data_IF_325383949998
#
_entry.id   IF_325383949998
#
_cell.length_a   1.000
_cell.length_b   1.000
_cell.length_c   1.000
_cell.angle_alpha   90.00
_cell.angle_beta   90.00
_cell.angle_gamma   90.00
#
_symmetry.space_group_name_H-M   'P 1'
#
loop_
_entity.id
_entity.type
_entity.pdbx_description
1 polymer ?
#
# COMPACT_ATOMS: atom_id res chain seq x y z
N UNK A 1 -12.39 1.12 20.83
CA UNK A 1 -12.06 2.21 19.86
C UNK A 1 -11.35 2.06 18.54
N UNK A 2 -9.83 2.02 18.68
CA UNK A 2 -9.39 1.79 17.67
C UNK A 2 -9.16 0.43 17.40
N UNK A 3 -9.28 -0.78 18.09
CA UNK A 3 -8.98 -1.85 17.82
C UNK A 3 -10.25 -2.48 16.98
N UNK A 4 -11.84 -1.65 17.25
CA UNK A 4 -12.60 -1.77 16.69
C UNK A 4 -12.29 -1.24 14.87
N UNK A 5 -11.68 0.18 15.26
CA UNK A 5 -11.31 -0.11 13.63
C UNK A 5 -10.57 -0.82 12.43
N UNK A 6 -9.53 -1.62 13.23
CA UNK A 6 -8.74 -2.62 13.11
C UNK A 6 -9.58 -3.68 12.77
N UNK A 7 -10.40 -4.25 13.37
CA UNK A 7 -11.09 -4.84 13.33
C UNK A 7 -11.97 -5.08 12.38
N UNK A 8 -12.90 -3.99 12.14
CA UNK A 8 -13.22 -3.51 10.71
C UNK A 8 -13.35 -4.35 9.62
N UNK A 9 -11.42 -3.81 9.38
CA UNK A 9 -10.88 -3.80 8.43
C UNK A 9 -10.56 -5.13 8.16
N UNK A 10 -10.57 -5.68 9.25
CA UNK A 10 -9.40 -7.17 9.16
C UNK A 10 -10.94 -8.10 8.61
N UNK A 11 -12.45 -7.92 9.45
CA UNK A 11 -13.65 -8.58 8.88
C UNK A 11 -13.72 -8.51 7.47
N UNK A 12 -13.59 -7.48 7.01
CA UNK A 12 -14.11 -7.46 5.59
C UNK A 12 -13.00 -7.14 4.79
N UNK A 13 -11.92 -7.35 5.46
CA UNK A 13 -10.27 -7.83 3.96
C UNK A 13 -10.88 -9.46 3.44
N UNK A 14 -11.45 -10.39 4.24
CA UNK A 14 -12.07 -11.54 3.69
C UNK A 14 -13.42 -11.53 2.72
N UNK A 15 -14.43 -10.30 2.56
CA UNK A 15 -15.22 -10.11 1.56
C UNK A 15 -14.96 -8.72 0.15
N UNK A 16 -13.83 -8.96 0.24
CA UNK A 16 -13.65 -7.77 -1.28
C UNK A 16 -14.40 -8.16 -2.25
N UNK A 17 -14.42 -9.07 -2.55
CA UNK A 17 -15.25 -9.79 -3.65
C UNK A 17 -16.69 -8.87 -3.60
N UNK A 18 -16.97 -8.77 -2.89
CA UNK A 18 -18.53 -8.40 -2.70
C UNK A 18 -18.68 -7.31 -2.30
N UNK A 19 -17.72 -6.29 -2.22
CA UNK A 19 -18.11 -4.88 -1.64
C UNK A 19 -18.95 -4.04 -2.39
N UNK A 20 -19.91 -3.65 -1.85
CA UNK A 20 -20.78 -2.45 -2.52
C UNK A 20 -19.78 -0.94 -2.84
N UNK A 21 -20.43 -0.39 -3.65
CA UNK A 21 -18.92 1.13 -3.63
C UNK A 21 -19.46 1.75 -1.96
N UNK A 22 -20.25 2.06 -1.55
CA UNK A 22 -20.62 2.54 -0.13
C UNK A 22 -19.88 1.86 0.87
N UNK A 23 -19.35 0.30 0.90
CA UNK A 23 -18.71 -0.10 1.28
C UNK A 23 -17.07 0.05 1.32
N UNK A 24 -16.96 0.12 -0.19
CA UNK A 24 -15.30 0.46 -0.88
C UNK A 24 -15.05 1.64 0.07
N UNK A 25 -16.01 2.52 -0.18
CA UNK A 25 -15.60 4.26 0.23
C UNK A 25 -15.52 4.49 1.86
N UNK A 26 -16.46 3.50 2.75
CA UNK A 26 -16.05 3.82 4.36
C UNK A 26 -14.92 2.70 4.41
N UNK A 27 -14.40 1.47 4.13
CA UNK A 27 -13.36 0.99 4.35
C UNK A 27 -11.70 1.93 3.69
N UNK A 28 -12.31 2.48 2.50
CA UNK A 28 -11.28 3.74 1.91
C UNK A 28 -10.76 4.73 2.89
N UNK A 29 -11.58 5.47 3.39
CA UNK A 29 -12.01 6.01 4.32
C UNK A 29 -11.33 5.64 5.93
N UNK A 30 -11.06 4.29 5.99
CA UNK A 30 -10.74 3.95 7.23
C UNK A 30 -9.55 3.52 7.44
N UNK A 31 -8.81 3.30 6.43
CA UNK A 31 -7.87 2.54 6.08
C UNK A 31 -6.67 4.05 5.86
N UNK A 32 -7.38 4.85 5.25
CA UNK A 32 -6.71 6.72 5.22
C UNK A 32 -6.66 7.10 6.51
N UNK A 33 -7.47 6.97 7.35
CA UNK A 33 -7.35 7.60 8.59
C UNK A 33 -6.34 6.93 9.43
N UNK A 34 -6.53 5.09 9.46
CA UNK A 34 -5.13 4.82 9.89
C UNK A 34 -3.87 5.20 9.42
N UNK A 35 -3.77 5.50 8.20
CA UNK A 35 -2.69 5.95 7.31
C UNK A 35 -2.27 7.77 7.92
N UNK A 36 -3.52 8.17 8.22
CA UNK A 36 -3.30 9.33 8.81
C UNK A 36 -2.74 9.75 9.97
N UNK A 37 -2.89 8.49 11.31
CA UNK A 37 -2.76 8.19 12.27
C UNK A 37 -0.87 7.83 12.38
N UNK A 38 -0.60 7.36 11.82
CA UNK A 38 0.98 6.72 11.36
C UNK A 38 1.63 7.84 10.25
N UNK A 39 1.31 8.30 9.85
CA UNK A 39 2.55 9.53 9.24
C UNK A 39 2.63 10.87 9.93
N UNK A 40 1.45 11.32 10.90
CA UNK A 40 1.51 12.36 11.74
C UNK A 40 2.17 12.05 12.41
N UNK A 41 2.68 10.85 13.61
CA UNK A 41 3.12 10.61 14.36
C UNK A 41 4.73 9.99 14.25
N UNK A 42 5.58 10.23 12.74
CA UNK A 42 6.45 9.69 12.50
C UNK A 42 7.59 10.07 13.68
N UNK A 43 7.83 10.77 14.28
CA UNK A 43 8.67 11.46 15.19
C UNK A 43 8.32 11.27 16.73
N UNK A 44 7.14 10.82 17.17
CA UNK A 44 7.23 10.76 18.81
C UNK A 44 6.98 9.04 18.76
N UNK A 45 6.28 8.26 17.57
CA UNK A 45 5.88 7.37 17.57
C UNK A 45 4.79 6.46 18.58
N UNK A 46 3.69 8.31 19.30
CA UNK A 46 2.95 7.64 19.77
C UNK A 46 1.96 7.24 19.85
N UNK A 47 0.88 7.33 18.70
CA UNK A 47 -0.46 7.10 18.23
C UNK A 47 0.38 5.30 17.73
N UNK A 48 1.22 5.57 17.11
CA UNK A 48 1.61 4.19 16.15
C UNK A 48 1.35 3.06 17.17
N UNK A 49 2.04 3.41 18.95
CA UNK A 49 2.52 2.48 19.84
C UNK A 49 0.63 2.44 20.56
N UNK A 50 -0.29 3.27 20.57
CA UNK A 50 -1.55 3.05 20.64
C UNK A 50 -2.37 2.09 19.67
N UNK A 51 -1.75 2.61 18.40
CA UNK A 51 -2.68 1.53 17.05
C UNK A 51 -2.28 0.11 17.50
N UNK A 52 -0.72 0.05 16.98
CA UNK A 52 -0.13 -1.47 17.05
C UNK A 52 0.48 -1.60 18.18
N UNK A 53 0.11 -1.62 19.48
CA UNK A 53 0.55 -2.21 21.09
C UNK A 53 1.38 -3.56 21.21
N UNK A 54 1.26 -4.51 19.72
CA UNK A 54 1.97 -5.36 19.72
C UNK A 54 2.39 -5.37 18.07
N UNK A 55 3.65 -6.62 17.84
CA UNK A 55 3.53 -6.81 16.45
C UNK A 55 3.04 -7.29 15.74
N UNK A 56 2.10 -8.07 16.88
CA UNK A 56 1.35 -9.64 15.37
C UNK A 56 0.01 -8.46 15.41
N UNK A 57 -0.21 -7.50 15.78
CA UNK A 57 -1.35 -6.87 15.09
C UNK A 57 -1.00 -6.11 13.76
N UNK A 58 0.35 -5.25 13.73
CA UNK A 58 1.07 -5.02 12.68
C UNK A 58 1.01 -6.21 11.58
N UNK A 59 2.02 -7.34 12.18
CA UNK A 59 1.81 -8.73 10.91
C UNK A 59 0.02 -8.88 10.21
N UNK A 60 -0.61 -9.48 11.32
CA UNK A 60 -2.01 -9.08 10.98
C UNK A 60 -2.80 -7.82 9.95
N UNK A 61 -2.70 -6.97 10.39
CA UNK A 61 -3.33 -5.79 9.91
C UNK A 61 -2.61 -5.74 8.54
N UNK A 62 -1.39 -6.08 7.63
CA UNK A 62 -0.55 -5.88 6.68
C UNK A 62 -1.05 -7.29 5.73
N UNK A 63 -1.19 -8.37 6.46
CA UNK A 63 -2.42 -9.35 5.91
C UNK A 63 -3.41 -9.05 5.64
N UNK A 64 -4.01 -8.31 6.30
CA UNK A 64 -5.67 -7.77 5.93
C UNK A 64 -5.35 -6.69 4.80
N UNK A 65 -4.22 -5.82 4.22
CA UNK A 65 -4.09 -4.92 3.65
C UNK A 65 -3.96 -5.53 2.08
N UNK A 66 -3.31 -6.72 2.40
CA UNK A 66 -2.42 -7.60 1.17
C UNK A 66 -3.99 -8.47 0.80
N UNK A 67 -4.42 -8.55 1.62
CA UNK A 67 -6.14 -9.38 0.97
C UNK A 67 -6.69 -8.30 0.09
N UNK A 68 -6.58 -7.15 0.74
CA UNK A 68 -7.12 -5.98 -0.18
C UNK A 68 -6.90 -5.69 -1.67
N UNK A 69 -5.44 -5.43 -1.50
CA UNK A 69 -4.84 -5.31 -2.54
C UNK A 69 -4.53 -6.20 -3.72
N UNK A 70 -4.31 -7.35 -3.51
CA UNK A 70 -4.34 -8.60 -4.29
C UNK A 70 -5.82 -8.45 -5.28
N UNK A 71 -7.43 -7.94 -4.99
CA UNK A 71 -8.03 -7.74 -5.39
C UNK A 71 -7.80 -6.76 -6.76
N UNK A 72 -7.52 -7.45 -8.01
CA UNK A 72 -7.04 -6.71 -9.28
C UNK A 72 -8.24 -6.05 -9.73
N UNK A 73 -9.36 -6.45 -9.69
CA UNK A 73 -10.68 -5.45 -10.02
C UNK A 73 -10.34 -3.82 -9.59
N UNK A 74 -9.79 -4.05 -8.10
CA UNK A 74 -9.42 -2.71 -7.13
C UNK A 74 -8.32 -1.55 -8.30
N UNK A 75 -7.61 -2.37 -8.25
CA UNK A 75 -6.19 -1.33 -8.90
C UNK A 75 -6.07 -1.57 -10.45
N UNK A 76 -7.46 -1.95 -11.27
CA UNK A 76 -7.31 -1.67 -12.22
C UNK A 76 -9.02 -0.63 -12.65
N UNK A 77 -8.97 -0.08 -11.31
CA UNK A 77 -10.16 1.19 -11.42
C UNK A 77 -9.50 2.54 -11.17
N UNK A 78 -8.23 2.02 -10.52
CA UNK A 78 -7.85 3.36 -10.53
C UNK A 78 -7.07 4.45 -11.18
N UNK A 79 -7.73 5.33 -10.87
CA UNK A 79 -7.56 7.24 -11.74
C UNK A 79 -6.33 7.52 -11.60
N UNK A 80 -5.61 8.41 -13.09
CA UNK A 80 -4.13 9.02 -12.79
C UNK A 80 -4.67 10.35 -11.77
N UNK A 81 -5.46 10.53 -11.61
CA UNK A 81 -5.68 11.60 -10.47
C UNK A 81 -6.41 10.79 -9.28
N UNK A 82 -6.11 11.46 -7.73
CA UNK A 82 -6.76 11.03 -6.70
C UNK A 82 -8.31 11.21 -6.65
N UNK A 83 -9.18 10.76 -7.46
CA UNK A 83 -10.53 11.18 -7.68
C UNK A 83 -11.70 10.18 -7.42
N UNK A 84 -10.98 8.89 -7.20
CA UNK A 84 -11.76 7.53 -6.70
C UNK A 84 -11.50 7.22 -5.48
N UNK A 85 -12.58 6.26 -4.78
CA UNK A 85 -11.86 5.76 -3.49
C UNK A 85 -11.18 4.58 -4.07
N UNK A 86 -11.17 3.71 -5.21
CA UNK A 86 -10.04 2.67 -5.61
C UNK A 86 -8.18 3.37 -5.32
N UNK A 87 -8.42 4.91 -6.34
CA UNK A 87 -6.89 4.98 -6.03
C UNK A 87 -6.55 5.68 -4.76
N UNK A 88 -7.41 6.40 -3.74
CA UNK A 88 -7.26 6.89 -2.50
C UNK A 88 -6.94 4.85 -1.43
N UNK A 89 -7.66 4.32 -1.74
CA UNK A 89 -7.64 2.78 -0.97
C UNK A 89 -6.09 2.58 -1.54
N UNK A 90 -5.51 2.45 -2.76
CA UNK A 90 -3.97 1.83 -2.98
C UNK A 90 -3.22 2.73 -2.53
N UNK A 91 -3.42 4.61 -2.73
CA UNK A 91 -2.40 5.39 -1.95
C UNK A 91 -2.31 4.83 -0.62
N UNK A 92 -3.59 4.91 0.12
CA UNK A 92 -3.45 5.10 1.70
C UNK A 92 -2.85 3.21 2.49
N UNK A 93 -3.26 2.61 1.45
CA UNK A 93 -2.55 1.18 1.72
C UNK A 93 -1.09 1.30 1.45
N UNK A 94 -0.54 2.04 0.24
CA UNK A 94 0.86 1.75 0.15
C UNK A 94 2.02 2.89 0.83
N UNK A 95 1.36 3.91 1.22
CA UNK A 95 1.71 4.72 2.23
C UNK A 95 2.18 4.04 3.58
N UNK A 96 1.35 3.67 4.54
CA UNK A 96 0.93 2.67 5.72
C UNK A 96 1.76 1.80 5.94
N UNK A 97 2.02 1.17 4.89
CA UNK A 97 3.66 -0.17 4.42
C UNK A 97 4.14 0.33 4.24
N UNK A 98 5.01 1.30 3.60
CA UNK A 98 5.89 2.49 3.93
C UNK A 98 6.28 3.00 5.59
N UNK A 99 5.37 3.49 5.64
CA UNK A 99 5.12 3.78 7.07
C UNK A 99 5.97 2.66 8.08
N UNK A 100 4.74 1.64 7.90
CA UNK A 100 4.83 0.77 9.14
C UNK A 100 6.33 -0.01 9.10
N UNK A 101 6.85 -0.25 7.96
CA UNK A 101 8.53 -0.68 7.34
C UNK A 101 9.56 0.15 8.11
N UNK A 102 9.49 1.32 7.81
CA UNK A 102 10.35 2.46 8.04
C UNK A 102 10.21 2.62 9.89
N UNK A 103 9.06 2.60 10.31
CA UNK A 103 8.79 2.48 11.48
C UNK A 103 9.26 1.56 12.18
N UNK A 104 8.62 0.27 11.72
CA UNK A 104 9.29 -1.03 12.52
C UNK A 104 10.39 -2.25 12.19
N UNK A 105 10.80 -2.68 12.68
CA UNK A 105 11.49 -3.86 11.97
C UNK A 105 10.76 -5.38 11.77
N UNK A 106 10.21 -5.20 10.73
CA UNK A 106 8.88 -6.15 10.14
C UNK A 106 9.66 -6.47 8.74
N UNK A 107 10.85 -5.92 8.14
CA UNK A 107 11.30 -6.30 6.41
C UNK A 107 11.49 -8.05 6.92
N UNK A 108 11.48 -8.90 7.74
CA UNK A 108 11.14 -10.19 7.72
C UNK A 108 10.14 -10.84 7.31
N UNK A 109 8.81 -10.13 7.44
CA UNK A 109 7.48 -10.48 7.16
C UNK A 109 7.08 -10.83 5.23
N UNK A 110 7.71 -9.54 5.11
CA UNK A 110 7.52 -9.07 3.28
C UNK A 110 8.72 -10.27 2.83
N UNK A 111 10.11 -10.68 3.37
CA UNK A 111 11.23 -11.76 2.67
C UNK A 111 10.57 -13.09 2.85
N UNK A 112 10.34 -13.36 3.90
CA UNK A 112 9.65 -14.97 4.40
C UNK A 112 8.13 -14.91 3.50
N UNK A 113 7.44 -13.87 3.07
CA UNK A 113 6.28 -14.41 2.06
C UNK A 113 6.02 -13.46 0.82
N UNK A 114 6.77 -14.30 0.10
CA UNK A 114 6.94 -14.07 -1.95
C UNK A 114 5.89 -13.28 -1.91
N UNK A 115 4.17 -14.37 -1.45
CA UNK A 115 2.87 -13.39 -2.30
C UNK A 115 3.18 -12.20 -1.93
N UNK A 116 3.88 -11.21 -1.06
CA UNK A 116 3.41 -10.37 -0.64
C UNK A 116 4.42 -9.27 -1.57
N UNK A 117 5.24 -9.40 -1.97
CA UNK A 117 6.24 -9.01 -3.09
C UNK A 117 5.57 -9.21 -4.53
N UNK A 118 4.84 -10.20 -4.88
CA UNK A 118 4.45 -10.95 -6.12
C UNK A 118 2.58 -9.46 -6.31
N UNK A 119 2.35 -9.51 -5.39
CA UNK A 119 1.17 -8.91 -5.61
C UNK A 119 2.16 -7.18 -5.76
N UNK A 120 2.59 -6.69 -4.86
CA UNK A 120 2.99 -5.10 -5.43
C UNK A 120 3.28 -4.96 -6.11
N UNK A 121 4.68 -6.15 -7.04
CA UNK A 121 4.98 -5.85 -8.23
C UNK A 121 4.04 -6.13 -9.32
N UNK A 122 2.58 -6.80 -8.89
CA UNK A 122 1.99 -7.28 -10.27
C UNK A 122 0.85 -5.87 -10.06
N UNK A 123 0.51 -5.34 -9.08
CA UNK A 123 -0.15 -4.36 -8.92
C UNK A 123 0.28 -2.57 -9.38
N UNK A 124 1.93 -2.45 -9.46
CA UNK A 124 2.99 -1.38 -9.92
C UNK A 124 2.84 -1.70 -11.45
N UNK A 125 2.98 -3.03 -11.89
CA UNK A 125 3.30 -3.24 -12.94
C UNK A 125 1.83 -2.84 -14.23
N UNK A 126 0.10 -3.28 -13.71
CA UNK A 126 -0.84 -2.88 -14.11
C UNK A 126 -1.56 -1.89 -13.49
N UNK A 127 -1.03 -1.00 -12.73
CA UNK A 127 -2.12 0.16 -12.52
C UNK A 127 -1.20 0.98 -13.48
N UNK A 128 -2.52 2.29 -14.23
CA UNK A 128 -2.28 3.43 -14.76
C UNK A 128 -2.65 4.46 -13.74
N UNK A 129 -2.16 4.54 -12.56
CA UNK A 129 -1.63 5.33 -11.67
C UNK A 129 -0.42 5.42 -11.10
N UNK A 130 0.38 6.38 -11.70
CA UNK A 130 1.75 7.04 -11.50
C UNK A 130 2.12 6.62 -9.76
N UNK A 131 1.17 7.52 -9.30
CA UNK A 131 1.83 7.59 -7.57
C UNK A 131 1.71 6.28 -7.09
N UNK A 132 0.94 5.00 -7.37
CA UNK A 132 0.50 3.99 -6.86
C UNK A 132 1.36 2.91 -7.65
N UNK A 133 1.90 3.23 -9.04
CA UNK A 133 3.51 2.52 -9.41
C UNK A 133 4.17 2.72 -9.07
N UNK A 134 4.49 3.83 -8.56
CA UNK A 134 6.35 4.55 -7.30
C UNK A 134 5.29 3.94 -6.17
N UNK A 135 4.50 4.23 -5.40
CA UNK A 135 4.23 3.97 -4.38
C UNK A 135 4.71 2.48 -3.96
N UNK A 136 4.51 1.77 -4.81
CA UNK A 136 4.65 0.28 -5.21
C UNK A 136 5.81 -0.45 -5.10
N UNK A 137 6.59 0.17 -5.72
CA UNK A 137 8.05 0.45 -6.28
C UNK A 137 9.18 0.68 -5.00
N UNK A 138 7.95 1.88 -3.91
CA UNK A 138 8.85 2.42 -2.87
C UNK A 138 8.98 1.24 -1.82
N UNK A 139 7.67 0.40 -1.74
CA UNK A 139 7.70 -0.61 -1.08
C UNK A 139 8.64 -1.86 -0.87
N UNK A 140 8.58 -1.55 -2.38
CA UNK A 140 9.83 -3.02 -3.00
C UNK A 140 10.96 -2.92 -2.68
N UNK A 141 11.15 -1.65 -2.95
CA UNK A 141 12.54 -1.19 -2.27
C UNK A 141 13.26 -1.25 -0.87
N UNK A 142 12.42 -1.05 -0.18
CA UNK A 142 12.27 -0.99 1.60
C UNK A 142 12.62 -2.58 1.77
N UNK A 143 11.85 -3.48 1.45
CA UNK A 143 11.64 -4.78 1.91
C UNK A 143 12.85 -5.60 1.20
N UNK A 144 13.02 -5.68 0.01
CA UNK A 144 13.48 -6.76 -0.83
C UNK A 144 14.87 -6.68 -0.67
N UNK A 145 15.76 -7.71 -0.73
CA UNK A 145 17.15 -7.73 -0.65
C UNK A 145 17.55 -6.82 -2.10
N UNK A 146 18.99 -6.79 -2.37
CA UNK A 146 19.46 -6.24 -3.62
C UNK A 146 19.74 -7.34 -4.73
N UNK A 147 19.50 -8.13 -4.38
CA UNK A 147 19.59 -9.29 -5.67
C UNK A 147 18.22 -9.61 -6.28
N UNK A 148 17.00 -9.55 -4.70
CA UNK A 148 15.83 -9.16 -5.45
C UNK A 148 15.43 -7.91 -6.66
N UNK A 149 15.68 -7.03 -5.80
CA UNK A 149 15.78 -5.97 -6.38
C UNK A 149 16.17 -5.75 -8.10
N UNK A 150 17.39 -6.21 -8.12
CA UNK A 150 18.01 -6.37 -9.17
C UNK A 150 17.22 -7.31 -10.61
N UNK A 151 17.23 -8.20 -9.82
CA UNK A 151 16.06 -9.29 -10.66
C UNK A 151 14.83 -8.56 -11.20
N UNK A 152 14.19 -7.49 -10.28
CA UNK A 152 12.90 -7.16 -11.06
C UNK A 152 13.06 -6.15 -12.07
N UNK A 153 14.71 -5.31 -11.88
CA UNK A 153 14.74 -4.36 -12.86
C UNK A 153 13.58 -3.29 -12.67
N UNK A 154 13.27 -3.02 -11.11
CA UNK A 154 12.74 -2.05 -10.58
C UNK A 154 13.16 -0.03 -11.45
N UNK A 155 14.47 -0.28 -11.24
CA UNK A 155 15.39 0.88 -12.16
C UNK A 155 14.90 1.24 -13.47
N UNK A 156 14.62 0.24 -14.46
CA UNK A 156 14.11 0.33 -15.67
C UNK A 156 13.02 1.06 -15.83
N UNK A 157 11.81 0.07 -14.93
CA UNK A 157 10.48 0.91 -15.02
C UNK A 157 10.65 2.58 -14.45
N UNK A 158 11.26 2.44 -13.20
CA UNK A 158 11.07 3.87 -12.58
C UNK A 158 11.82 4.68 -13.72
N UNK A 159 13.08 4.32 -14.33
CA UNK A 159 13.50 5.41 -14.92
C UNK A 159 12.50 5.62 -16.10
N UNK A 160 12.30 4.76 -17.29
CA UNK A 160 11.30 4.32 -18.60
C UNK A 160 10.15 5.71 -17.68
N UNK A 161 9.79 5.62 -16.85
CA UNK A 161 8.83 6.53 -15.57
C UNK A 161 9.03 8.11 -16.13
N UNK A 162 10.05 8.25 -15.13
CA UNK A 162 10.75 9.46 -14.87
C UNK A 162 10.64 10.13 -17.13
N UNK A 163 11.38 9.24 -17.18
CA UNK A 163 11.75 10.08 -18.95
C UNK A 163 10.21 10.20 -19.56
N UNK A 164 9.35 9.34 -19.58
CA UNK A 164 7.59 9.39 -20.12
C UNK A 164 7.32 10.69 -19.39
N UNK A 165 7.16 11.26 -18.43
CA UNK A 165 6.40 12.24 -17.74
C UNK A 165 7.47 13.58 -17.58
N UNK A 166 8.64 13.42 -18.11
CA UNK A 166 9.69 14.65 -18.45
C UNK A 166 9.23 14.82 -19.93
N UNK A 167 9.32 14.05 -20.92
CA UNK A 167 8.83 14.10 -22.06
C UNK A 167 7.05 14.62 -22.55
N UNK A 168 6.69 14.40 -21.41
CA UNK A 168 5.27 14.85 -21.80
C UNK A 168 4.96 16.11 -21.42
N UNK A 169 6.30 16.44 -19.96
CA UNK A 169 5.85 17.92 -20.17
C UNK A 169 6.88 18.67 -20.86
N UNK A 170 7.56 18.59 -21.81
CA UNK A 170 8.30 18.84 -22.36
C UNK A 170 7.33 19.36 -24.01
N UNK A 171 6.61 18.86 -23.84
CA UNK A 171 6.08 18.70 -25.40
C UNK A 171 4.50 19.42 -25.05
N UNK A 172 3.98 20.19 -23.74
CA UNK A 172 3.14 20.58 -23.50
C UNK A 172 3.55 22.49 -23.48
#
# INVERSE_FOLDING_TARGET
LYEDYLEIIHIHSHSVESWSKELLSCITQLISLVYGCCWYDREEKTQMKILFPMEKLICDYIKDLMRIMSHKPLYKQTEPNRSNDETILMQSILGILIMLVQTYDINWLFRVNTIIGDTIVSLAEATFNDEVALGGYGVLGEVLTDDQLKDLKIADSITSYFFNMLQNAWNQ
#
